data_IF_133157584948
#
_entry.id   IF_133157584948
#
_cell.length_a   1.000
_cell.length_b   1.000
_cell.length_c   1.000
_cell.angle_alpha   90.00
_cell.angle_beta   90.00
_cell.angle_gamma   90.00
#
_symmetry.space_group_name_H-M   'P 1'
#
loop_
_entity.id
_entity.type
_entity.pdbx_description
1 polymer ?
#
# COMPACT_ATOMS: atom_id res chain seq x y z
N UNK A 1 -17.26 -7.92 8.19
CA UNK A 1 -16.49 -8.26 7.30
C UNK A 1 -15.85 -7.17 7.87
N UNK A 2 -13.86 -6.95 8.49
CA UNK A 2 -12.97 -6.03 8.47
C UNK A 2 -12.44 -5.99 7.04
N UNK A 3 -11.94 -4.98 6.62
CA UNK A 3 -10.97 -4.29 5.56
C UNK A 3 -10.13 -3.30 5.68
N UNK A 4 -9.05 -3.28 5.61
CA UNK A 4 -7.97 -2.33 5.79
C UNK A 4 -7.74 -2.22 4.11
N UNK A 5 -8.21 -0.65 3.71
CA UNK A 5 -7.31 -0.16 2.24
C UNK A 5 -6.37 1.15 2.67
N UNK A 6 -5.57 1.46 1.44
CA UNK A 6 -4.55 2.53 1.31
C UNK A 6 -4.83 3.21 0.29
N UNK A 7 -5.77 4.39 1.21
CA UNK A 7 -6.46 5.26 -0.35
C UNK A 7 -5.06 5.65 -1.44
N UNK A 8 -3.56 5.93 -0.53
CA UNK A 8 -3.16 6.33 -1.88
C UNK A 8 -2.10 5.34 -2.90
N UNK A 9 -2.34 4.33 -2.34
CA UNK A 9 -1.88 2.88 -3.48
C UNK A 9 -3.20 2.13 -3.88
N UNK A 10 -4.41 2.29 -3.40
CA UNK A 10 -5.02 1.23 -3.83
C UNK A 10 -4.92 0.21 -3.13
N UNK A 11 -4.19 -0.30 -2.13
CA UNK A 11 -3.98 -1.41 -1.75
C UNK A 11 -4.78 -1.93 -0.71
N UNK A 12 -5.63 -3.17 -0.78
CA UNK A 12 -6.82 -3.50 0.18
C UNK A 12 -6.20 -4.65 0.73
N UNK A 13 -6.92 -5.38 1.97
CA UNK A 13 -6.63 -6.24 2.27
C UNK A 13 -7.78 -7.21 3.50
N UNK A 14 -8.24 -7.87 3.40
CA UNK A 14 -9.04 -8.32 4.28
C UNK A 14 -8.40 -9.09 5.75
N UNK A 15 -6.69 -9.07 5.84
CA UNK A 15 -6.44 -9.58 6.92
C UNK A 15 -6.36 -8.44 7.94
N UNK A 16 -7.32 -8.02 8.53
CA UNK A 16 -6.91 -7.06 9.42
C UNK A 16 -6.28 -6.63 10.81
N UNK A 17 -6.54 -8.13 11.53
CA UNK A 17 -5.79 -8.50 12.27
C UNK A 17 -4.43 -8.49 12.35
N UNK A 18 -3.53 -9.11 11.20
CA UNK A 18 -2.39 -8.94 10.87
C UNK A 18 -1.81 -8.02 10.47
N UNK A 19 -2.72 -6.75 9.99
CA UNK A 19 -2.07 -5.34 10.01
C UNK A 19 -2.32 -4.66 11.46
N UNK A 20 -3.25 -4.99 12.31
CA UNK A 20 -3.24 -4.33 13.75
C UNK A 20 -1.58 -4.85 14.91
N UNK A 21 -1.46 -6.06 14.06
CA UNK A 21 -0.47 -6.77 14.73
C UNK A 21 1.06 -6.58 14.30
N UNK A 22 1.30 -5.75 13.38
CA UNK A 22 2.37 -5.08 12.76
C UNK A 22 2.63 -5.49 11.54
N UNK A 23 2.27 -6.29 10.78
CA UNK A 23 2.25 -6.90 8.99
C UNK A 23 1.96 -5.68 7.96
N UNK A 24 3.01 -4.53 8.43
CA UNK A 24 2.75 -3.81 7.17
C UNK A 24 3.47 -3.55 6.33
N UNK A 25 4.45 -4.82 6.18
CA UNK A 25 5.25 -5.17 4.81
C UNK A 25 4.88 -4.97 3.50
N UNK A 26 3.50 -5.44 3.09
CA UNK A 26 2.78 -5.61 1.97
C UNK A 26 2.31 -3.83 2.01
N UNK A 27 1.91 -3.26 2.48
CA UNK A 27 1.97 -1.15 2.70
C UNK A 27 2.98 -0.94 2.60
N UNK A 28 4.22 -1.02 2.90
CA UNK A 28 5.63 -0.40 2.40
C UNK A 28 6.31 -0.72 1.28
N UNK A 29 5.88 -2.32 0.64
CA UNK A 29 6.19 -2.60 -0.76
C UNK A 29 5.18 -1.64 -1.45
N UNK A 30 3.67 -1.63 -1.43
CA UNK A 30 2.96 -0.59 -2.18
C UNK A 30 2.89 0.57 -2.39
N UNK A 31 3.60 0.90 -1.62
CA UNK A 31 3.66 2.92 -1.13
C UNK A 31 5.53 2.85 -2.05
N UNK A 32 6.32 2.08 -1.93
CA UNK A 32 7.50 2.47 -2.85
C UNK A 32 7.56 1.92 -4.19
N UNK A 33 6.36 1.08 -4.50
CA UNK A 33 5.89 0.92 -5.95
C UNK A 33 5.56 1.85 -6.46
N UNK A 34 4.43 2.86 -5.55
CA UNK A 34 3.66 3.46 -6.12
C UNK A 34 4.55 5.34 -6.16
N UNK A 35 5.35 5.05 -4.81
CA UNK A 35 6.25 6.48 -5.20
C UNK A 35 7.34 6.70 -6.77
N UNK A 36 7.78 5.43 -6.99
CA UNK A 36 8.53 4.88 -8.04
C UNK A 36 8.12 4.82 -9.53
N UNK A 37 6.60 4.83 -9.68
CA UNK A 37 5.87 5.08 -10.53
C UNK A 37 5.67 6.38 -11.21
N UNK A 38 5.24 6.97 -9.87
CA UNK A 38 5.15 8.98 -9.67
C UNK A 38 6.25 9.33 -10.44
N UNK A 39 7.41 8.65 -9.99
CA UNK A 39 8.97 9.42 -10.53
C UNK A 39 9.28 8.56 -11.74
N UNK A 40 8.73 8.32 -12.59
CA UNK A 40 8.89 7.82 -13.90
C UNK A 40 7.89 9.17 -15.24
N UNK A 41 6.97 9.95 -14.45
CA UNK A 41 6.10 10.82 -15.43
C UNK A 41 6.75 12.54 -15.00
N UNK A 42 7.94 12.44 -14.69
CA UNK A 42 8.17 13.93 -14.52
C UNK A 42 9.88 13.93 -15.64
N UNK A 43 10.10 13.15 -16.77
CA UNK A 43 10.39 13.69 -17.79
C UNK A 43 9.84 13.28 -19.20
N UNK A 44 8.72 13.98 -19.54
CA UNK A 44 8.62 14.71 -21.29
C UNK A 44 8.54 16.19 -21.20
#
# INVERSE_FOLDING_TARGET
YQMVKDLRTRHETGNTQSVLDGDLDSFMESYLRYKIGDKNTETD
#
